data_IF_467219232183
#
_entry.id   IF_467219232183
#
_cell.length_a   1.000
_cell.length_b   1.000
_cell.length_c   1.000
_cell.angle_alpha   90.00
_cell.angle_beta   90.00
_cell.angle_gamma   90.00
#
_symmetry.space_group_name_H-M   'P 1'
#
loop_
_entity.id
_entity.type
_entity.pdbx_description
1 polymer ?
#
# COMPACT_ATOMS: atom_id res chain seq x y z
N UNK A 1 -18.52 0.32 7.38
CA UNK A 1 -18.62 -0.08 8.94
C UNK A 1 -18.85 1.55 9.72
N UNK A 2 -18.77 2.56 8.93
CA UNK A 2 -18.58 3.53 8.91
C UNK A 2 -20.21 3.93 10.13
N UNK A 3 -21.51 3.57 9.86
CA UNK A 3 -22.73 4.03 10.05
C UNK A 3 -23.19 3.35 11.35
N UNK A 4 -22.75 2.14 11.59
CA UNK A 4 -22.92 1.62 13.67
C UNK A 4 -21.68 2.71 14.54
N UNK A 5 -20.80 2.79 14.08
CA UNK A 5 -19.80 3.97 15.10
C UNK A 5 -20.97 5.40 15.21
N UNK A 6 -21.12 5.94 14.29
CA UNK A 6 -21.81 6.89 14.29
C UNK A 6 -23.26 7.17 14.91
N UNK A 7 -23.59 6.29 14.78
CA UNK A 7 -25.31 5.56 15.08
C UNK A 7 -24.80 5.87 16.92
N UNK A 8 -24.06 5.04 17.35
CA UNK A 8 -23.45 4.59 18.93
C UNK A 8 -23.38 5.80 19.18
N UNK A 9 -21.99 7.02 18.59
CA UNK A 9 -22.24 8.24 19.39
C UNK A 9 -23.09 9.13 19.67
N UNK A 10 -24.18 8.90 18.11
CA UNK A 10 -25.58 10.16 18.53
C UNK A 10 -26.71 9.39 19.77
N UNK A 11 -26.12 8.02 20.22
CA UNK A 11 -27.64 7.68 20.87
C UNK A 11 -27.07 8.22 22.16
N UNK A 12 -25.05 7.83 22.04
CA UNK A 12 -24.55 8.31 23.61
C UNK A 12 -24.54 9.51 24.05
N UNK A 13 -24.30 10.43 23.36
CA UNK A 13 -24.55 11.88 23.39
C UNK A 13 -26.14 12.20 23.65
N UNK A 14 -27.21 11.80 22.71
CA UNK A 14 -28.33 11.90 23.26
C UNK A 14 -28.98 11.52 24.73
N UNK A 15 -28.01 10.09 25.13
CA UNK A 15 -28.50 10.04 26.49
C UNK A 15 -27.93 10.85 27.67
N UNK A 16 -26.24 11.14 27.06
CA UNK A 16 -25.82 12.21 28.18
C UNK A 16 -26.84 13.54 28.08
N UNK A 17 -27.28 14.02 27.17
CA UNK A 17 -28.21 15.33 27.19
C UNK A 17 -29.73 15.27 28.06
N UNK A 18 -29.76 13.99 27.57
CA UNK A 18 -31.62 13.52 28.35
C UNK A 18 -31.14 12.99 30.18
N UNK A 19 -29.74 13.23 30.32
CA UNK A 19 -29.72 12.65 32.01
C UNK A 19 -29.05 14.61 32.44
N UNK A 20 -28.45 15.25 31.52
CA UNK A 20 -28.46 16.42 32.15
C UNK A 20 -29.40 17.72 32.11
N UNK A 21 -30.51 17.17 31.17
CA UNK A 21 -31.94 18.10 31.16
C UNK A 21 -32.57 17.40 32.45
N UNK A 22 -32.67 16.45 32.48
CA UNK A 22 -33.31 15.33 33.90
C UNK A 22 -32.74 15.69 34.94
N UNK A 23 -31.43 16.49 35.22
CA UNK A 23 -30.44 16.83 36.20
C UNK A 23 -31.11 18.58 36.75
N UNK A 24 -31.06 19.20 35.65
CA UNK A 24 -31.45 20.71 35.57
C UNK A 24 -33.16 20.75 36.10
N UNK A 25 -33.81 20.12 35.37
CA UNK A 25 -35.38 20.37 35.62
C UNK A 25 -36.13 19.79 36.56
N UNK A 26 -35.04 18.98 36.86
CA UNK A 26 -36.21 17.98 38.59
C UNK A 26 -35.78 18.38 39.95
N UNK A 27 -36.38 19.05 40.61
CA UNK A 27 -36.12 19.59 42.11
C UNK A 27 -34.34 20.02 42.02
N UNK A 28 -34.13 20.97 42.84
CA UNK A 28 -33.30 21.74 43.40
C UNK A 28 -32.85 20.88 45.03
N UNK A 29 -33.41 19.79 45.58
CA UNK A 29 -33.33 19.38 46.62
C UNK A 29 -32.41 17.82 46.09
N UNK A 30 -31.51 17.55 45.55
CA UNK A 30 -31.32 16.28 45.32
C UNK A 30 -30.11 15.37 46.18
N UNK A 31 -30.60 14.54 46.70
CA UNK A 31 -29.69 13.65 47.88
C UNK A 31 -28.19 13.53 46.95
N UNK A 32 -27.08 13.85 47.75
CA UNK A 32 -26.12 13.90 47.26
C UNK A 32 -26.13 12.06 46.53
N UNK A 33 -26.47 11.24 46.90
CA UNK A 33 -26.83 9.71 46.34
C UNK A 33 -26.75 9.97 44.60
N UNK A 34 -27.90 11.25 44.25
CA UNK A 34 -27.84 10.62 42.68
C UNK A 34 -26.97 11.27 42.14
N UNK A 35 -26.13 12.34 42.36
CA UNK A 35 -25.00 12.99 42.39
C UNK A 35 -23.75 12.03 41.80
N UNK A 36 -23.36 10.84 42.65
CA UNK A 36 -22.73 9.93 43.27
C UNK A 36 -22.70 8.80 41.91
N UNK A 37 -24.48 8.19 41.75
CA UNK A 37 -24.69 7.74 40.57
C UNK A 37 -24.12 7.64 39.36
N UNK A 38 -24.28 9.26 39.08
CA UNK A 38 -24.29 9.46 37.85
C UNK A 38 -22.89 9.74 37.74
N UNK A 39 -22.02 10.47 38.37
CA UNK A 39 -20.46 10.42 38.12
C UNK A 39 -19.95 8.52 38.01
N UNK A 40 -20.34 8.13 38.33
CA UNK A 40 -19.93 6.75 38.29
C UNK A 40 -20.48 5.95 37.38
N UNK A 41 -21.38 6.04 36.74
CA UNK A 41 -21.76 6.17 35.15
C UNK A 41 -21.10 6.70 34.14
N UNK A 42 -21.20 7.67 34.48
CA UNK A 42 -19.96 8.65 33.49
C UNK A 42 -18.63 8.35 33.62
N UNK A 43 -18.15 8.22 34.81
CA UNK A 43 -16.70 7.00 34.67
C UNK A 43 -17.07 5.58 34.02
N UNK A 44 -18.03 4.85 34.39
CA UNK A 44 -17.74 3.37 33.73
C UNK A 44 -17.63 3.79 32.02
N UNK A 45 -18.51 4.48 31.26
CA UNK A 45 -18.64 4.75 30.05
C UNK A 45 -17.38 5.44 29.81
N UNK A 46 -16.85 6.50 30.44
CA UNK A 46 -15.78 6.99 30.26
C UNK A 46 -14.44 6.47 29.76
N UNK A 47 -13.99 5.16 30.64
CA UNK A 47 -13.00 4.66 30.72
C UNK A 47 -13.58 3.50 29.58
N UNK A 48 -14.75 2.50 29.28
CA UNK A 48 -14.86 1.69 28.59
C UNK A 48 -15.11 1.87 27.20
N UNK A 49 -15.49 3.40 27.29
CA UNK A 49 -15.60 4.01 25.59
C UNK A 49 -14.05 4.37 25.24
N UNK A 50 -13.33 4.62 26.11
CA UNK A 50 -12.17 5.20 25.58
C UNK A 50 -10.48 4.30 25.67
N UNK A 51 -11.41 3.03 26.31
CA UNK A 51 -10.39 1.40 26.56
C UNK A 51 -10.90 1.11 24.91
N UNK A 52 -11.72 0.75 25.05
CA UNK A 52 -12.65 -0.51 23.26
C UNK A 52 -11.76 0.93 22.36
N UNK A 53 -12.32 2.72 22.39
CA UNK A 53 -11.50 3.48 21.25
C UNK A 53 -10.14 3.52 20.96
N UNK A 54 -9.40 3.29 22.44
CA UNK A 54 -8.08 2.88 21.78
C UNK A 54 -7.35 1.61 21.83
N UNK A 55 -8.10 0.44 21.77
CA UNK A 55 -7.90 -1.30 21.26
C UNK A 55 -8.03 -0.72 19.85
N UNK A 56 -9.40 -0.21 19.16
CA UNK A 56 -9.57 -0.25 18.29
C UNK A 56 -8.51 0.73 17.28
N UNK A 57 -8.12 1.90 17.45
CA UNK A 57 -7.18 3.06 17.21
C UNK A 57 -5.84 1.84 16.93
N UNK A 58 -5.43 1.04 18.08
CA UNK A 58 -4.62 0.59 17.58
C UNK A 58 -4.24 -0.67 16.39
N UNK A 59 -5.13 -1.26 16.69
CA UNK A 59 -5.62 -2.45 15.53
C UNK A 59 -5.36 -1.53 14.41
N UNK A 60 -6.38 -0.36 13.83
CA UNK A 60 -6.15 0.24 12.68
C UNK A 60 -4.87 0.87 12.45
N UNK A 61 -4.08 1.22 13.48
CA UNK A 61 -2.83 1.74 13.42
C UNK A 61 -1.90 0.64 12.51
N UNK A 62 -2.63 -0.78 13.31
CA UNK A 62 -0.90 -1.69 13.11
C UNK A 62 -1.93 -2.42 11.87
N UNK A 63 -2.77 -2.17 10.99
CA UNK A 63 -3.21 -2.37 9.96
C UNK A 63 -2.98 -1.84 8.94
N UNK A 64 -2.97 -0.19 9.13
CA UNK A 64 -2.21 1.01 7.98
C UNK A 64 -0.90 0.68 8.00
N UNK A 65 -0.05 0.53 9.49
CA UNK A 65 1.43 0.01 9.54
C UNK A 65 2.19 -1.32 8.34
N UNK A 66 0.85 -2.49 8.81
CA UNK A 66 1.52 -3.19 7.73
C UNK A 66 1.25 -2.97 6.19
N UNK A 67 0.06 -2.71 5.98
CA UNK A 67 0.25 -1.82 4.49
C UNK A 67 1.52 -0.83 4.03
N UNK A 68 1.17 0.12 4.83
CA UNK A 68 2.59 0.61 4.41
C UNK A 68 3.99 -0.05 4.23
N UNK A 69 4.23 -1.37 5.28
CA UNK A 69 5.46 -1.75 5.27
C UNK A 69 5.27 -2.62 4.21
N UNK A 70 4.30 -3.39 3.73
CA UNK A 70 4.24 -4.16 2.37
C UNK A 70 4.39 -3.38 1.15
N UNK A 71 3.58 -1.94 1.08
CA UNK A 71 4.01 -1.55 -0.11
C UNK A 71 5.89 -0.56 -0.27
N UNK A 72 6.30 -0.72 0.73
CA UNK A 72 7.61 -0.15 0.97
C UNK A 72 8.36 -1.10 0.07
N UNK A 73 8.19 -2.13 1.04
CA UNK A 73 8.67 -3.91 0.18
C UNK A 73 8.80 -3.74 -1.39
N UNK A 74 7.40 -3.76 -1.80
CA UNK A 74 7.38 -3.67 -3.25
C UNK A 74 8.01 -3.06 -3.80
N UNK A 75 8.03 -1.40 -3.93
CA UNK A 75 8.87 -0.51 -4.17
C UNK A 75 10.36 -0.85 -4.26
N UNK A 76 10.82 -1.55 -3.63
CA UNK A 76 12.26 -1.71 -3.14
C UNK A 76 12.28 -2.76 -4.37
N UNK A 77 11.30 -3.95 -4.44
CA UNK A 77 11.89 -5.09 -5.32
C UNK A 77 11.37 -4.55 -6.63
N UNK A 78 10.54 -3.88 -7.36
CA UNK A 78 10.56 -3.19 -8.57
C UNK A 78 11.70 -2.04 -8.50
N UNK A 79 12.24 -1.89 -8.12
CA UNK A 79 13.20 -0.84 -8.10
C UNK A 79 14.41 -1.55 -8.37
N UNK A 80 14.45 -2.55 -7.66
CA UNK A 80 15.66 -3.53 -7.96
C UNK A 80 15.81 -4.44 -9.38
N UNK A 81 14.66 -4.90 -9.70
CA UNK A 81 14.10 -5.90 -10.61
C UNK A 81 14.25 -4.56 -12.06
N UNK A 82 13.74 -3.32 -12.06
CA UNK A 82 14.47 -2.30 -12.99
C UNK A 82 15.72 -2.12 -13.01
N UNK A 83 16.49 -1.82 -11.83
CA UNK A 83 18.27 -1.88 -11.54
C UNK A 83 18.46 -3.10 -12.13
N UNK A 84 18.92 -4.31 -12.01
CA UNK A 84 19.12 -5.50 -12.80
C UNK A 84 18.38 -5.08 -13.87
N UNK A 85 17.32 -5.15 -15.05
CA UNK A 85 17.32 -5.11 -15.90
C UNK A 85 18.03 -3.92 -17.09
N UNK A 86 18.48 -2.93 -16.63
CA UNK A 86 18.65 -1.87 -16.89
C UNK A 86 20.54 -2.70 -16.99
N UNK A 87 21.22 -3.23 -16.09
CA UNK A 87 22.28 -3.41 -16.18
C UNK A 87 22.39 -4.35 -17.18
N UNK A 88 21.78 -5.36 -17.43
CA UNK A 88 21.68 -6.69 -17.86
C UNK A 88 21.68 -6.11 -19.34
N UNK A 89 20.58 -4.91 -19.30
CA UNK A 89 20.67 -4.25 -20.90
C UNK A 89 21.63 -3.63 -21.51
N UNK A 90 22.36 -2.84 -21.22
CA UNK A 90 23.43 -2.16 -21.43
C UNK A 90 24.42 -2.80 -21.97
N UNK A 91 25.06 -3.90 -21.80
CA UNK A 91 26.09 -4.41 -22.61
C UNK A 91 25.42 -5.22 -23.87
N UNK A 92 24.18 -5.37 -23.63
CA UNK A 92 23.64 -5.62 -25.18
C UNK A 92 23.50 -4.33 -25.93
N UNK A 93 22.80 -3.72 -25.55
CA UNK A 93 22.70 -2.38 -26.47
C UNK A 93 23.86 -1.80 -27.14
N UNK A 94 25.39 -2.14 -26.22
CA UNK A 94 26.45 -1.74 -27.03
C UNK A 94 27.02 -2.68 -27.98
N UNK A 95 26.83 -3.68 -27.45
CA UNK A 95 27.30 -4.50 -28.44
C UNK A 95 26.49 -4.74 -29.58
N UNK A 96 24.95 -3.89 -29.76
CA UNK A 96 24.54 -3.71 -30.91
C UNK A 96 24.64 -2.98 -31.41
N UNK A 97 25.11 -1.80 -30.75
CA UNK A 97 25.70 -0.67 -31.49
C UNK A 97 27.01 -0.82 -32.28
N UNK A 98 27.92 -1.42 -31.69
CA UNK A 98 29.28 -2.03 -32.08
C UNK A 98 28.61 -2.59 -33.64
N UNK A 99 27.80 -3.79 -33.32
CA UNK A 99 27.63 -4.65 -34.68
C UNK A 99 27.21 -3.40 -36.13
N UNK A 100 25.99 -2.79 -35.18
CA UNK A 100 25.35 -2.07 -36.29
C UNK A 100 26.19 -1.01 -37.27
N UNK A 101 27.33 -0.37 -36.21
CA UNK A 101 28.31 0.43 -36.70
C UNK A 101 29.36 0.11 -37.37
N UNK A 102 29.85 -1.87 -37.57
CA UNK A 102 30.61 -2.47 -37.83
C UNK A 102 30.04 -2.85 -39.29
N UNK A 103 28.70 -2.98 -39.27
CA UNK A 103 27.92 -3.01 -40.78
C UNK A 103 28.13 -2.12 -41.40
N UNK A 104 27.92 -0.56 -41.15
CA UNK A 104 28.24 0.53 -41.84
C UNK A 104 29.53 0.77 -42.41
N UNK A 105 30.86 0.23 -41.28
CA UNK A 105 32.14 0.80 -42.25
C UNK A 105 32.67 -0.40 -42.62
N UNK A 106 31.83 -1.35 -42.99
CA UNK A 106 32.46 -3.02 -43.36
C UNK A 106 31.80 -2.40 -45.16
N UNK A 107 33.25 -2.99 -46.06
CA UNK A 107 32.87 -3.05 -47.73
C UNK A 107 32.45 -4.50 -47.87
N UNK A 108 33.29 -5.18 -46.84
CA UNK A 108 33.45 -7.10 -47.13
C UNK A 108 32.29 -7.65 -47.24
N UNK A 109 31.40 -8.05 -48.55
CA UNK A 109 30.18 -8.73 -48.02
C UNK A 109 29.53 -9.96 -47.23
N UNK A 110 31.16 -10.73 -46.79
CA UNK A 110 30.99 -11.49 -46.09
C UNK A 110 31.33 -11.36 -44.56
N UNK A 111 31.71 -10.19 -44.02
CA UNK A 111 31.64 -9.42 -42.87
C UNK A 111 30.28 -8.43 -42.64
N UNK A 112 29.92 -7.89 -43.77
CA UNK A 112 28.36 -7.21 -43.73
C UNK A 112 27.37 -8.39 -43.32
N UNK A 113 27.46 -9.63 -43.56
CA UNK A 113 26.75 -10.61 -43.74
C UNK A 113 26.48 -11.21 -42.36
N UNK A 114 27.88 -11.65 -41.67
CA UNK A 114 28.35 -11.64 -40.38
C UNK A 114 27.67 -11.00 -39.25
N UNK A 115 28.07 -9.76 -39.55
CA UNK A 115 27.61 -8.74 -38.70
C UNK A 115 25.79 -8.20 -38.51
N UNK A 116 25.23 -8.51 -39.98
CA UNK A 116 23.99 -8.53 -39.98
C UNK A 116 23.22 -9.96 -38.90
N UNK A 117 23.78 -11.02 -39.55
CA UNK A 117 23.11 -11.77 -38.36
C UNK A 117 23.50 -12.07 -36.97
N UNK A 118 24.70 -11.30 -36.13
CA UNK A 118 24.93 -10.98 -34.64
C UNK A 118 24.01 -10.04 -34.52
N UNK A 119 23.20 -9.00 -35.59
CA UNK A 119 22.28 -7.88 -34.88
C UNK A 119 20.84 -8.95 -35.14
N UNK A 120 20.84 -9.65 -35.68
CA UNK A 120 19.55 -10.03 -35.84
C UNK A 120 19.46 -10.94 -34.15
N UNK A 121 20.40 -11.91 -34.17
CA UNK A 121 20.90 -12.46 -32.43
C UNK A 121 20.46 -11.78 -31.45
N UNK A 122 21.36 -10.40 -31.57
CA UNK A 122 21.09 -9.65 -30.45
C UNK A 122 19.92 -9.52 -30.10
N UNK A 123 18.88 -8.76 -31.25
CA UNK A 123 18.20 -8.64 -31.34
C UNK A 123 16.61 -9.62 -31.02
N UNK A 124 17.06 -10.77 -31.06
CA UNK A 124 15.90 -11.51 -30.63
C UNK A 124 16.46 -12.18 -29.03
N UNK A 125 17.75 -11.93 -28.44
CA UNK A 125 17.73 -11.74 -26.81
C UNK A 125 17.19 -11.05 -26.56
N UNK A 126 17.25 -9.53 -27.11
CA UNK A 126 17.32 -8.48 -26.16
C UNK A 126 15.49 -8.56 -26.09
N UNK A 127 14.94 -9.00 -27.36
CA UNK A 127 13.28 -9.10 -27.60
C UNK A 127 12.99 -10.53 -26.03
N UNK A 128 13.31 -11.26 -25.92
CA UNK A 128 13.28 -12.49 -25.21
C UNK A 128 13.57 -11.58 -23.36
N UNK A 129 14.75 -11.19 -23.43
CA UNK A 129 14.68 -10.51 -21.89
C UNK A 129 13.94 -9.64 -21.46
N UNK A 130 13.29 -8.66 -22.46
CA UNK A 130 11.87 -7.56 -22.26
C UNK A 130 11.22 -8.23 -22.02
N UNK A 131 10.17 -9.77 -23.00
CA UNK A 131 9.34 -10.38 -22.91
C UNK A 131 9.43 -11.04 -21.06
N UNK A 132 11.00 -11.55 -21.03
CA UNK A 132 11.10 -11.74 -19.58
C UNK A 132 10.31 -11.04 -18.30
N UNK A 133 11.19 -9.66 -18.70
CA UNK A 133 11.30 -8.93 -17.84
C UNK A 133 9.63 -8.26 -17.36
N UNK A 134 8.83 -7.98 -18.65
CA UNK A 134 7.28 -8.14 -18.36
C UNK A 134 6.47 -8.95 -17.74
N UNK A 135 6.88 -10.25 -18.10
CA UNK A 135 6.31 -11.53 -17.21
C UNK A 135 6.45 -11.04 -16.09
N UNK A 136 8.08 -10.70 -14.97
CA UNK A 136 7.93 -10.84 -14.16
C UNK A 136 7.27 -9.91 -13.07
N UNK A 137 7.50 -8.46 -14.20
CA UNK A 137 7.02 -7.11 -13.59
C UNK A 137 5.45 -7.58 -13.72
N UNK A 138 4.49 -7.75 -14.79
CA UNK A 138 3.33 -8.64 -14.54
C UNK A 138 2.96 -9.39 -13.11
N UNK A 139 3.61 -10.73 -13.19
CA UNK A 139 3.78 -11.19 -12.08
C UNK A 139 3.18 -10.82 -10.99
N UNK A 140 4.53 -9.59 -10.56
CA UNK A 140 4.80 -9.21 -9.30
C UNK A 140 3.75 -8.13 -8.93
N UNK A 141 2.94 -7.25 -10.06
CA UNK A 141 1.58 -6.95 -9.93
C UNK A 141 0.53 -7.91 -9.53
N UNK A 142 0.43 -8.90 -10.23
CA UNK A 142 -0.85 -9.72 -9.79
C UNK A 142 -0.68 -10.68 -8.50
N UNK A 143 0.70 -10.64 -8.05
CA UNK A 143 0.38 -10.84 -6.53
C UNK A 143 0.42 -10.20 -5.65
N UNK A 144 0.08 -8.52 -5.93
CA UNK A 144 0.04 -7.53 -5.56
C UNK A 144 -1.94 -7.35 -5.48
N UNK A 145 -2.43 -7.72 -6.75
CA UNK A 145 -3.77 -7.15 -6.50
C UNK A 145 -4.58 -8.97 -6.41
N UNK A 146 -4.14 -9.63 -6.20
CA UNK A 146 -4.19 -10.72 -5.16
C UNK A 146 -4.24 -10.52 -4.18
N UNK A 147 -3.48 -10.18 -3.14
CA UNK A 147 -3.44 -9.93 -1.97
C UNK A 147 -3.80 -8.66 -1.39
N UNK A 148 -4.72 -7.72 -2.21
CA UNK A 148 -5.53 -6.67 -1.84
C UNK A 148 -6.89 -6.91 -1.69
N UNK A 149 -7.63 -7.99 -2.22
CA UNK A 149 -8.58 -8.65 -2.39
C UNK A 149 -8.88 -9.56 -0.59
#
# INVERSE_FOLDING_TARGET
MSGFLQYGYLGFLGLVMYLIYKIVTKDSSKSFFQICVLLLVFIVISIGGGGMGYMWASKELEAANAKKSTAVLIMDQVKSLQEMHHKDMEPLQSALDDASKNLKISVSEGFRKQYRDEIISLNEVITSRNDSFTKQMSALQNLFLAKSE
#
